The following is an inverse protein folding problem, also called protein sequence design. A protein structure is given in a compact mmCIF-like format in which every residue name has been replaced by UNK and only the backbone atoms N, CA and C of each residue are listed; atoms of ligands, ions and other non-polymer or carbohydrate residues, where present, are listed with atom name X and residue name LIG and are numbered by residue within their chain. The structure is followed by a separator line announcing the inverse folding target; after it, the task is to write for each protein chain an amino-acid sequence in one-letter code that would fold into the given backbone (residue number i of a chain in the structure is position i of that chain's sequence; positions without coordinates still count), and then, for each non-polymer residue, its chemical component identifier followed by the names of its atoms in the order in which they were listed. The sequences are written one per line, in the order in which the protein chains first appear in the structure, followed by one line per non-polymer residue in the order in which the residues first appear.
data_IF_134857034987
#
_entry.id   IF_134857034987
#
_cell.length_a   1.000
_cell.length_b   1.000
_cell.length_c   1.000
_cell.angle_alpha   90.00
_cell.angle_beta   90.00
_cell.angle_gamma   90.00
#
_symmetry.space_group_name_H-M   'P 1'
#
loop_
_entity.id
_entity.type
_entity.pdbx_description
1 polymer ?
#
# COMPACT_ATOMS: atom_id res chain seq x y z
N UNK A 1 32.48 -8.42 3.76
CA UNK A 1 31.20 -7.38 4.58
C UNK A 1 29.50 -7.28 4.19
N UNK A 2 29.35 -9.00 4.04
CA UNK A 2 27.93 -9.22 2.95
C UNK A 2 26.91 -9.80 4.50
N UNK A 3 27.25 -9.48 5.59
CA UNK A 3 26.27 -10.16 6.66
C UNK A 3 25.23 -9.22 7.56
N UNK A 4 25.12 -8.58 6.88
CA UNK A 4 23.64 -7.62 7.25
C UNK A 4 22.53 -7.82 6.36
N UNK A 5 22.44 -8.05 5.04
CA UNK A 5 21.30 -8.16 4.17
C UNK A 5 20.29 -9.53 4.36
N UNK A 6 20.75 -10.48 5.23
CA UNK A 6 19.75 -11.20 5.71
C UNK A 6 18.31 -11.51 6.81
N UNK A 7 18.62 -10.14 7.61
CA UNK A 7 18.00 -10.47 8.95
C UNK A 7 16.55 -9.23 8.77
N UNK A 8 16.14 -8.92 8.08
CA UNK A 8 14.54 -8.22 8.09
C UNK A 8 13.44 -9.28 7.94
N UNK A 9 13.32 -10.63 8.41
CA UNK A 9 12.44 -11.16 9.07
C UNK A 9 11.44 -10.86 10.22
N UNK A 10 10.78 -9.92 9.06
CA UNK A 10 9.66 -9.78 9.44
C UNK A 10 8.57 -10.70 10.81
N UNK A 11 8.31 -10.13 12.36
CA UNK A 11 7.37 -10.31 13.31
C UNK A 11 6.64 -11.53 12.43
N UNK A 12 5.83 -12.56 13.42
CA UNK A 12 4.66 -12.56 12.91
C UNK A 12 3.87 -11.99 12.62
N UNK A 13 3.38 -10.75 14.13
CA UNK A 13 2.31 -10.48 13.85
C UNK A 13 2.71 -8.71 12.95
N UNK A 14 3.63 -8.20 12.36
CA UNK A 14 4.16 -7.59 11.34
C UNK A 14 3.27 -8.03 9.99
N UNK A 15 3.29 -9.39 9.64
CA UNK A 15 2.80 -10.14 8.59
C UNK A 15 1.35 -10.35 8.49
N UNK A 16 1.01 -10.87 9.71
CA UNK A 16 -0.55 -10.54 9.86
C UNK A 16 -1.19 -9.39 9.59
N UNK A 17 -0.54 -7.90 10.24
CA UNK A 17 -0.74 -7.12 9.64
C UNK A 17 -0.83 -6.63 8.51
N UNK A 18 0.29 -7.09 7.65
CA UNK A 18 -0.35 -6.52 6.12
C UNK A 18 -0.62 -7.67 5.62
N UNK A 19 -1.11 -8.76 5.78
CA UNK A 19 -2.20 -9.49 5.29
C UNK A 19 -3.44 -8.94 5.90
N UNK A 20 -3.91 -8.20 6.86
CA UNK A 20 -5.12 -7.27 7.18
C UNK A 20 -5.32 -6.45 6.54
N UNK A 21 -4.30 -5.36 6.21
CA UNK A 21 -4.25 -4.49 5.27
C UNK A 21 -4.29 -4.87 3.91
N UNK A 22 -4.40 -5.64 3.50
CA UNK A 22 -4.22 -6.10 2.35
C UNK A 22 -5.84 -6.67 1.92
N UNK A 23 -6.16 -7.44 3.02
CA UNK A 23 -7.57 -7.88 2.81
C UNK A 23 -8.72 -6.62 3.19
N UNK A 24 -8.13 -5.85 3.87
CA UNK A 24 -9.02 -4.39 3.49
C UNK A 24 -9.19 -3.42 2.71
N UNK A 25 -8.28 -3.92 2.29
CA UNK A 25 -7.76 -3.06 0.73
C UNK A 25 -8.58 -3.88 -0.62
N UNK A 26 -8.48 -5.20 -1.17
CA UNK A 26 -8.99 -5.50 -1.56
C UNK A 26 -9.85 -6.63 -0.87
N UNK A 27 -11.30 -6.60 -0.95
CA UNK A 27 -12.71 -7.45 -0.41
C UNK A 27 -12.51 -8.84 -1.57
N UNK A 28 -12.68 -8.38 -2.92
CA UNK A 28 -12.89 -9.49 -3.90
C UNK A 28 -11.35 -9.72 -4.41
N UNK A 29 -11.03 -10.69 -3.55
CA UNK A 29 -9.78 -11.33 -3.76
C UNK A 29 -10.14 -12.89 -4.14
N UNK A 30 -9.32 -13.90 -5.43
CA UNK A 30 -9.35 -15.04 -5.54
C UNK A 30 -7.61 -15.30 -4.67
N UNK A 31 -7.37 -17.12 -4.31
CA UNK A 31 -6.29 -17.34 -3.77
C UNK A 31 -5.03 -17.11 -4.98
N UNK A 32 -5.38 -16.90 -5.96
CA UNK A 32 -4.25 -16.53 -6.86
C UNK A 32 -3.50 -15.25 -6.61
N UNK A 33 -4.46 -14.08 -6.41
CA UNK A 33 -4.20 -13.00 -5.99
C UNK A 33 -3.37 -12.68 -4.98
N UNK A 34 -3.78 -13.64 -3.69
CA UNK A 34 -2.64 -13.89 -2.92
C UNK A 34 -1.30 -14.25 -3.06
N UNK A 35 -1.58 -15.35 -3.95
CA UNK A 35 -0.51 -15.98 -4.35
C UNK A 35 0.76 -14.85 -5.10
N UNK A 36 -0.17 -13.75 -6.38
CA UNK A 36 0.33 -12.80 -6.81
C UNK A 36 1.06 -11.78 -5.99
N UNK A 37 0.22 -11.41 -5.07
CA UNK A 37 0.39 -10.40 -3.77
C UNK A 37 2.26 -11.14 -3.23
N UNK A 38 2.16 -11.81 -2.46
CA UNK A 38 3.36 -11.68 -1.92
C UNK A 38 4.48 -12.77 -3.06
N UNK A 39 4.41 -13.18 -4.68
CA UNK A 39 5.06 -13.40 -5.50
C UNK A 39 6.38 -11.90 -5.84
N UNK A 40 5.55 -11.10 -5.96
CA UNK A 40 5.81 -9.84 -6.34
C UNK A 40 6.41 -9.38 -5.16
N UNK A 41 5.75 -9.78 -3.84
CA UNK A 41 6.60 -9.12 -2.71
C UNK A 41 8.22 -9.82 -2.19
N UNK A 42 8.17 -10.92 -3.42
CA UNK A 42 9.54 -11.87 -2.38
C UNK A 42 10.26 -11.54 -4.49
N UNK A 43 9.85 -11.45 -5.04
CA UNK A 43 10.34 -11.73 -6.49
C UNK A 43 10.52 -10.51 -7.05
N UNK A 44 9.75 -9.77 -6.89
CA UNK A 44 9.57 -8.68 -7.76
C UNK A 44 9.30 -8.49 -9.47
N UNK A 45 8.74 -7.54 -9.90
CA UNK A 45 8.30 -8.06 -11.12
C UNK A 45 9.79 -8.56 -12.45
N UNK A 46 9.65 -9.68 -12.77
CA UNK A 46 10.33 -10.61 -13.34
C UNK A 46 10.71 -10.06 -14.74
N UNK A 47 9.42 -10.12 -15.60
CA UNK A 47 9.60 -9.95 -16.84
C UNK A 47 9.85 -8.77 -17.27
N UNK A 48 10.59 -7.69 -16.14
CA UNK A 48 11.24 -6.52 -17.05
C UNK A 48 12.96 -7.30 -17.03
N UNK A 49 13.08 -8.26 -16.68
CA UNK A 49 14.34 -8.73 -16.54
C UNK A 49 14.79 -9.27 -18.04
N UNK A 50 13.79 -10.20 -18.44
CA UNK A 50 14.24 -10.54 -20.02
C UNK A 50 13.66 -9.50 -21.13
N UNK A 51 12.95 -7.85 -20.87
CA UNK A 51 13.04 -7.30 -21.24
C UNK A 51 14.21 -6.42 -21.49
N UNK A 52 15.04 -6.52 -20.66
CA UNK A 52 16.37 -5.63 -20.71
C UNK A 52 17.40 -6.44 -21.67
N UNK A 53 17.65 -7.81 -21.62
CA UNK A 53 18.39 -8.63 -22.19
C UNK A 53 18.47 -8.29 -23.85
N UNK A 54 17.35 -7.88 -24.82
CA UNK A 54 17.00 -7.62 -26.06
C UNK A 54 15.92 -7.23 -26.56
N UNK A 55 15.99 -5.82 -26.96
CA UNK A 55 15.38 -4.81 -28.27
C UNK A 55 14.18 -3.62 -27.66
N UNK A 56 15.08 -2.75 -28.60
CA UNK A 56 14.28 -1.14 -28.35
C UNK A 56 12.71 -1.14 -28.60
N UNK A 57 11.97 -1.35 -27.04
CA UNK A 57 10.67 -0.78 -26.61
C UNK A 57 10.66 0.43 -27.28
N UNK A 58 9.25 1.44 -27.91
CA UNK A 58 9.21 2.45 -26.95
C UNK A 58 9.32 2.76 -25.67
N UNK A 59 10.19 4.20 -25.25
CA UNK A 59 10.15 4.57 -24.19
C UNK A 59 9.15 4.19 -22.94
N UNK A 60 9.46 3.80 -21.96
CA UNK A 60 9.02 3.64 -20.97
C UNK A 60 7.66 4.19 -20.04
N UNK A 61 7.91 5.63 -20.46
CA UNK A 61 7.23 6.70 -20.14
C UNK A 61 5.99 7.15 -21.53
N UNK A 62 5.85 6.54 -22.58
CA UNK A 62 4.76 6.53 -23.53
C UNK A 62 3.91 5.58 -23.43
N UNK A 63 3.86 4.52 -22.66
CA UNK A 63 3.41 3.56 -22.50
C UNK A 63 2.64 3.30 -21.30
N UNK A 64 3.22 4.00 -20.15
CA UNK A 64 2.70 4.65 -19.30
C UNK A 64 1.81 5.82 -19.41
N UNK A 65 2.22 6.79 -20.03
CA UNK A 65 1.22 7.95 -20.34
C UNK A 65 0.06 7.72 -21.08
N UNK A 66 -0.07 6.59 -22.41
CA UNK A 66 -1.36 5.99 -22.98
C UNK A 66 -2.03 5.24 -21.59
N UNK A 67 -1.54 4.63 -20.62
CA UNK A 67 -2.15 3.74 -19.47
C UNK A 67 -2.91 4.96 -18.82
N UNK A 68 -2.41 5.81 -18.35
CA UNK A 68 -2.63 6.90 -17.84
C UNK A 68 -4.38 7.60 -18.30
N UNK A 69 -4.06 7.78 -19.81
CA UNK A 69 -4.99 8.35 -20.33
C UNK A 69 -6.03 8.10 -20.01
N UNK A 70 -6.07 6.38 -20.54
CA UNK A 70 -6.95 4.99 -20.23
C UNK A 70 -7.26 5.11 -19.04
N UNK A 71 -6.80 5.49 -17.98
CA UNK A 71 -7.37 5.04 -17.00
C UNK A 71 -7.95 6.46 -16.00
N UNK A 72 -7.43 7.56 -16.58
CA UNK A 72 -8.20 9.05 -16.11
C UNK A 72 -10.05 9.36 -16.45
N UNK A 73 -9.95 8.45 -18.19
CA UNK A 73 -11.55 8.77 -18.21
C UNK A 73 -12.17 7.44 -17.68
N UNK A 74 -11.49 6.82 -16.76
CA UNK A 74 -12.70 5.78 -15.63
C UNK A 74 -12.64 6.46 -14.56
N UNK A 75 -14.29 6.33 -14.07
CA UNK A 75 -14.51 7.13 -12.41
C UNK A 75 -13.90 6.31 -11.39
N UNK A 76 -13.58 5.58 -11.44
CA UNK A 76 -13.11 4.53 -10.46
C UNK A 76 -11.36 4.81 -10.12
N UNK A 77 -11.21 6.13 -9.44
CA UNK A 77 -9.77 6.63 -9.05
C UNK A 77 -9.59 6.06 -7.79
N UNK A 78 -7.93 5.48 -7.92
CA UNK A 78 -7.85 5.15 -6.27
C UNK A 78 -6.96 6.83 -5.64
N UNK A 79 -7.32 6.10 -4.64
CA UNK A 79 -6.52 7.59 -3.50
C UNK A 79 -5.33 7.28 -3.45
N UNK A 80 -4.65 6.29 -3.24
CA UNK A 80 -3.14 5.82 -2.70
C UNK A 80 -2.52 5.78 -3.89
N UNK A 81 -1.46 6.06 -3.36
CA UNK A 81 -0.11 5.87 -4.28
C UNK A 81 0.84 5.15 -4.24
N UNK A 82 0.79 4.19 -3.05
CA UNK A 82 1.58 2.92 -3.12
C UNK A 82 0.65 1.73 -2.12
N UNK A 83 1.44 0.39 -2.12
CA UNK A 83 0.59 -0.12 -1.18
C UNK A 83 2.02 -1.05 -1.03
N UNK A 84 2.09 -2.00 -0.09
CA UNK A 84 3.37 -3.08 0.14
C UNK A 84 2.91 -3.99 -0.32
N UNK A 85 3.70 -5.14 -1.20
CA UNK A 85 3.74 -6.61 -1.61
C UNK A 85 4.14 -7.20 -0.72
N UNK A 86 3.03 -8.62 -0.09
CA UNK A 86 3.69 -9.53 0.61
C UNK A 86 3.79 -9.28 1.59
N UNK A 87 4.55 -10.49 2.77
CA UNK A 87 4.79 -9.93 3.76
C UNK A 87 6.57 -9.74 3.89
N UNK A 88 7.49 -9.55 2.68
CA UNK A 88 8.85 -9.23 3.18
C UNK A 88 8.83 -7.75 2.74
N UNK A 89 7.44 -7.33 2.33
CA UNK A 89 7.58 -5.34 2.17
C UNK A 89 8.84 -5.03 1.21
N UNK A 90 9.55 -5.95 0.68
CA UNK A 90 10.82 -5.68 -0.17
C UNK A 90 10.40 -4.79 -1.43
N UNK A 91 9.41 -4.92 -2.07
CA UNK A 91 8.60 -4.61 -2.94
C UNK A 91 7.33 -3.34 -2.87
N UNK A 92 7.39 -2.66 -3.40
CA UNK A 92 5.78 -1.46 -3.48
C UNK A 92 5.32 -1.75 -4.71
N UNK A 93 4.28 -1.65 -4.71
CA UNK A 93 3.26 -1.36 -5.78
C UNK A 93 2.60 0.40 -6.42
N UNK A 94 3.51 0.81 -7.09
CA UNK A 94 2.95 2.37 -6.96
C UNK A 94 2.04 2.85 -8.34
N UNK A 95 1.07 3.35 -7.38
CA UNK A 95 -0.44 3.31 -9.11
C UNK A 95 -0.30 4.72 -9.32
N UNK A 96 0.47 4.75 -10.84
CA UNK A 96 0.49 5.59 -11.36
C UNK A 96 -0.06 6.91 -11.27
N UNK A 97 -1.85 6.73 -11.45
CA UNK A 97 -2.52 7.81 -11.15
C UNK A 97 -3.01 8.59 -10.06
N UNK A 98 -2.66 8.13 -9.12
CA UNK A 98 -2.36 9.39 -8.01
C UNK A 98 -1.62 9.81 -7.96
N UNK A 99 -0.17 9.23 -8.07
CA UNK A 99 1.30 9.17 -8.21
C UNK A 99 1.41 10.78 -8.97
N UNK A 100 0.54 10.79 -10.52
CA UNK A 100 0.95 11.70 -11.38
C UNK A 100 -0.55 13.11 -10.86
N UNK A 101 -1.73 12.42 -10.65
CA UNK A 101 -2.34 13.68 -9.93
C UNK A 101 -2.07 14.62 -8.74
N UNK A 102 -1.03 13.79 -7.99
CA UNK A 102 -0.24 14.39 -7.49
C UNK A 102 1.27 15.51 -7.81
N UNK A 103 1.56 15.41 -8.72
CA UNK A 103 2.09 16.29 -9.87
C UNK A 103 3.81 15.80 -9.86
N UNK A 104 3.69 14.42 -9.60
CA UNK A 104 5.00 13.54 -9.20
C UNK A 104 5.72 13.16 -10.60
N UNK A 105 6.96 13.55 -10.52
CA UNK A 105 7.07 12.98 -12.02
C UNK A 105 7.19 11.63 -12.52
N UNK A 106 6.54 11.19 -13.28
CA UNK A 106 6.87 9.82 -13.82
C UNK A 106 7.99 9.35 -14.39
N UNK A 107 9.20 10.12 -14.79
CA UNK A 107 10.38 10.15 -15.07
C UNK A 107 11.29 9.11 -13.96
N UNK A 108 11.01 9.64 -12.64
CA UNK A 108 11.72 8.77 -11.19
C UNK A 108 10.94 7.86 -11.22
N UNK A 109 9.63 7.30 -11.55
CA UNK A 109 9.12 6.23 -11.47
C UNK A 109 9.98 4.68 -12.18
N UNK A 110 10.36 5.27 -13.67
CA UNK A 110 11.11 4.85 -14.74
C UNK A 110 12.19 4.31 -14.38
N UNK A 111 13.22 5.45 -13.73
CA UNK A 111 14.66 5.50 -13.32
C UNK A 111 14.65 4.33 -11.91
N UNK A 112 13.81 4.27 -11.17
CA UNK A 112 13.44 3.62 -10.14
C UNK A 112 13.38 2.01 -10.32
N UNK A 113 12.51 1.80 -11.58
CA UNK A 113 11.75 0.22 -12.28
C UNK A 113 13.54 -0.14 -12.69
N UNK A 114 13.90 1.05 -13.55
CA UNK A 114 15.26 0.04 -14.01
C UNK A 114 16.71 0.25 -12.94
N UNK A 115 16.76 0.44 -11.96
CA UNK A 115 17.68 0.22 -10.53
C UNK A 115 17.12 -0.41 -10.01
N UNK A 116 15.94 -0.77 -9.60
CA UNK A 116 15.33 -2.15 -9.03
C UNK A 116 15.37 -3.25 -9.65
N UNK A 117 16.82 -4.11 -9.89
CA UNK A 117 16.96 -5.01 -10.75
C UNK A 117 16.74 -6.12 -9.35
N UNK A 118 15.88 -6.96 -10.16
CA UNK A 118 15.43 -7.90 -8.83
C UNK A 118 16.47 -8.69 -8.38
N UNK A 119 16.09 -8.73 -6.75
CA UNK A 119 16.93 -9.22 -6.25
C UNK A 119 16.56 -10.78 -6.44
N UNK A 120 17.59 -11.81 -6.31
CA UNK A 120 16.89 -13.06 -6.69
C UNK A 120 16.07 -13.61 -4.67
N UNK A 121 14.74 -13.62 -5.33
CA UNK A 121 13.84 -13.96 -4.43
C UNK A 121 14.28 -14.97 -3.51
N UNK A 122 14.21 -14.94 -1.79
CA UNK A 122 14.27 -15.98 -1.57
C UNK A 122 13.04 -17.31 -1.67
N UNK A 123 13.16 -18.87 -2.43
CA UNK A 123 11.98 -19.52 -3.21
C UNK A 123 12.06 -20.21 -1.00
N UNK A 124 12.52 -20.32 -0.41
CA UNK A 124 12.17 -20.84 0.99
C UNK A 124 11.15 -20.36 1.52
N UNK A 125 11.92 -18.72 1.86
CA UNK A 125 10.85 -17.82 2.47
C UNK A 125 9.72 -17.62 1.73
N UNK A 126 9.60 -17.45 0.54
CA UNK A 126 8.20 -17.80 -0.14
C UNK A 126 7.76 -18.86 0.01
N UNK A 127 7.86 -19.82 0.15
CA UNK A 127 7.30 -21.35 0.78
C UNK A 127 6.63 -21.10 1.97
N UNK A 128 7.24 -20.91 3.28
CA UNK A 128 7.06 -20.31 4.59
C UNK A 128 5.82 -19.42 4.52
N UNK A 129 5.81 -18.37 4.11
CA UNK A 129 5.15 -17.11 3.56
C UNK A 129 3.30 -17.26 2.95
N UNK A 130 3.85 -18.47 2.19
CA UNK A 130 2.53 -19.21 1.53
C UNK A 130 1.81 -19.74 2.79
N UNK A 131 2.89 -20.96 3.06
CA UNK A 131 2.02 -21.50 4.37
C UNK A 131 1.55 -20.76 5.40
N UNK A 132 2.17 -19.58 5.90
CA UNK A 132 1.53 -18.90 7.08
C UNK A 132 0.15 -17.94 6.23
N UNK A 133 0.18 -17.89 5.39
CA UNK A 133 -1.00 -17.17 4.74
C UNK A 133 -2.26 -18.13 4.45
N UNK A 134 -1.74 -19.45 4.11
CA UNK A 134 -2.93 -20.20 4.11
C UNK A 134 -3.55 -20.75 5.22
N UNK A 135 -2.44 -20.78 6.39
CA UNK A 135 -2.98 -21.15 7.94
C UNK A 135 -3.95 -20.21 8.67
N UNK A 136 -3.50 -18.93 8.32
CA UNK A 136 -4.21 -17.83 8.42
C UNK A 136 -5.66 -17.45 7.73
N UNK A 137 -5.59 -17.38 6.63
CA UNK A 137 -6.67 -17.57 6.21
C UNK A 137 -7.82 -18.61 6.40
N UNK A 138 -7.43 -19.57 6.84
CA UNK A 138 -8.30 -20.94 6.83
C UNK A 138 -8.82 -20.71 8.04
N UNK A 139 -7.82 -20.58 8.99
CA UNK A 139 -8.10 -20.29 10.62
C UNK A 139 -9.04 -19.36 10.91
N UNK A 140 -8.72 -18.05 10.27
CA UNK A 140 -9.93 -16.75 10.76
C UNK A 140 -11.33 -17.83 9.84
N UNK A 141 -11.34 -18.21 8.82
CA UNK A 141 -12.76 -18.74 7.95
C UNK A 141 -12.79 -17.42 7.14
N UNK A 142 -12.10 -17.13 6.42
CA UNK A 142 -12.04 -15.72 5.73
C UNK A 142 -12.23 -15.98 4.06
N UNK A 143 -13.84 -17.46 4.12
CA UNK A 143 -14.03 -17.44 2.59
C UNK A 143 -13.27 -18.89 1.89
N UNK A 144 -12.20 -19.36 2.39
CA UNK A 144 -11.25 -19.94 1.53
C UNK A 144 -11.07 -21.57 2.57
N UNK A 145 -11.59 -22.87 1.66
CA UNK A 145 -11.09 -23.93 2.38
C UNK A 145 -9.72 -24.40 2.16
N UNK A 146 -9.08 -25.02 3.30
CA UNK A 146 -7.82 -25.77 2.86
C UNK A 146 -7.91 -26.28 1.16
N UNK A 147 -8.67 -27.15 1.02
CA UNK A 147 -9.02 -27.77 -0.01
C UNK A 147 -8.68 -26.67 -1.23
N UNK A 148 -9.38 -26.08 -1.36
CA UNK A 148 -9.39 -24.75 -2.41
C UNK A 148 -7.96 -24.63 -2.65
N UNK A 149 -6.99 -23.85 -1.71
CA UNK A 149 -6.03 -23.86 -1.23
C UNK A 149 -5.14 -24.57 -2.08
N UNK A 150 -4.92 -26.41 -1.87
CA UNK A 150 -4.49 -27.71 -2.47
C UNK A 150 -4.28 -27.62 -3.75
N UNK A 151 -6.22 -27.69 -4.53
CA UNK A 151 -6.82 -27.40 -5.67
C UNK A 151 -5.60 -26.62 -6.37
N UNK A 152 -5.69 -25.28 -5.62
CA UNK A 152 -5.14 -24.09 -6.48
C UNK A 152 -3.41 -24.70 -6.73
N UNK A 153 -2.93 -25.29 -5.86
CA UNK A 153 -1.02 -25.70 -5.60
C UNK A 153 -0.68 -26.25 -6.46
N UNK A 154 -2.28 -27.53 -6.74
CA UNK A 154 -1.75 -28.41 -7.69
C UNK A 154 -1.68 -28.06 -9.02
N UNK A 155 -2.65 -27.39 -9.61
CA UNK A 155 -3.59 -26.44 -10.70
C UNK A 155 -1.92 -25.57 -11.23
N UNK A 156 -1.07 -24.71 -10.42
CA UNK A 156 -0.04 -24.20 -10.47
C UNK A 156 1.33 -24.92 -10.83
N UNK A 157 1.30 -26.22 -10.18
CA UNK A 157 2.65 -26.81 -10.07
C UNK A 157 3.30 -25.82 -9.25
N UNK A 158 2.46 -25.93 -8.26
CA UNK A 158 3.17 -24.63 -6.69
C UNK A 158 5.37 -24.94 -6.53
N UNK A 159 5.38 -26.33 -6.65
CA UNK A 159 6.92 -26.55 -6.80
C UNK A 159 8.15 -26.03 -7.80
N UNK A 160 7.43 -25.32 -8.63
CA UNK A 160 8.23 -24.85 -9.47
C UNK A 160 8.17 -22.99 -9.49
N UNK A 161 7.09 -22.54 -8.32
CA UNK A 161 6.82 -21.34 -8.21
C UNK A 161 6.67 -20.54 -9.61
N UNK A 162 5.86 -20.95 -10.29
CA UNK A 162 5.40 -19.92 -11.76
C UNK A 162 5.41 -18.88 -11.58
N UNK A 163 5.26 -17.74 -12.24
CA UNK A 163 4.80 -16.32 -12.07
C UNK A 163 3.68 -16.63 -13.11
N UNK A 164 2.54 -16.35 -12.30
CA UNK A 164 0.92 -16.15 -12.65
C UNK A 164 0.69 -14.25 -12.76
N UNK A 165 -0.52 -14.44 -13.63
CA UNK A 165 -1.02 -12.97 -13.25
C UNK A 165 -1.96 -12.75 -12.10
N UNK A 166 -2.43 -11.44 -11.91
CA UNK A 166 -3.84 -11.46 -10.91
C UNK A 166 -4.98 -12.28 -11.74
N UNK A 167 -5.95 -12.50 -10.94
CA UNK A 167 -7.15 -12.85 -11.23
C UNK A 167 -8.07 -12.18 -11.98
N UNK A 168 -8.88 -12.21 -12.78
CA UNK A 168 -9.73 -11.48 -13.79
C UNK A 168 -10.69 -10.47 -13.36
N UNK A 169 -10.98 -11.35 -12.03
CA UNK A 169 -11.85 -10.85 -10.94
C UNK A 169 -11.57 -9.71 -10.01
N UNK A 170 -9.85 -9.39 -9.80
CA UNK A 170 -9.05 -9.11 -8.78
C UNK A 170 -8.83 -7.61 -10.33
N UNK A 171 -8.58 -7.97 -11.50
CA UNK A 171 -8.31 -6.91 -12.61
C UNK A 171 -9.25 -5.98 -12.95
N UNK A 172 -10.76 -6.33 -12.77
CA UNK A 172 -12.11 -5.63 -12.77
C UNK A 172 -12.41 -5.54 -11.86
N UNK A 173 -12.25 -5.36 -10.41
CA UNK A 173 -12.48 -4.91 -9.47
C UNK A 173 -11.73 -3.75 -8.97
N UNK A 174 -10.31 -4.42 -9.56
CA UNK A 174 -9.36 -2.73 -9.26
C UNK A 174 -8.65 -2.80 -10.58
N UNK A 175 -9.15 -2.22 -11.44
CA UNK A 175 -8.21 -1.68 -12.63
C UNK A 175 -7.46 -0.54 -12.00
N UNK A 176 -5.96 -0.36 -12.40
CA UNK A 176 -5.00 0.42 -11.33
C UNK A 176 -3.05 0.29 -12.58
N UNK A 177 -3.57 1.49 -13.33
CA UNK A 177 -2.32 1.69 -14.35
C UNK A 177 -1.38 1.40 -13.02
N UNK A 178 -0.53 0.78 -12.93
CA UNK A 178 0.99 0.28 -11.57
C UNK A 178 1.88 -0.11 -12.37
N UNK A 179 3.31 0.42 -11.17
CA UNK A 179 4.94 -0.52 -11.53
C UNK A 179 5.22 -0.92 -9.88
N UNK A 180 5.92 -1.68 -10.18
CA UNK A 180 6.95 -2.43 -8.83
C UNK A 180 7.78 -2.01 -8.84
N UNK A 181 8.32 -1.29 -8.05
CA UNK A 181 9.48 -1.01 -7.32
C UNK A 181 9.63 -1.15 -6.14
N UNK A 182 11.23 -1.14 -5.63
CA UNK A 182 12.18 -1.76 -4.51
C UNK A 182 11.58 -0.84 -3.48
N UNK A 183 11.04 -1.31 -2.54
CA UNK A 183 10.76 0.03 -1.28
C UNK A 183 11.27 0.82 -1.17
N UNK A 184 12.74 0.50 -0.26
CA UNK A 184 14.30 1.10 0.13
C UNK A 184 14.04 1.81 -0.73
N UNK A 185 14.88 2.13 -2.56
CA UNK A 185 14.75 3.16 -3.06
C UNK A 185 13.61 3.97 -3.28
N UNK A 186 12.45 3.18 -3.24
CA UNK A 186 11.32 4.33 -3.32
C UNK A 186 11.19 5.67 -2.24
N UNK A 187 11.33 4.79 -1.14
CA UNK A 187 11.23 5.56 0.16
C UNK A 187 12.93 6.89 0.61
N UNK A 188 13.44 6.30 -0.31
CA UNK A 188 14.76 6.85 -0.24
C UNK A 188 15.08 8.40 -1.06
N UNK A 189 14.08 8.40 -2.10
CA UNK A 189 13.83 9.33 -3.23
C UNK A 189 12.41 10.21 -2.33
N UNK A 190 11.53 9.78 -1.91
CA UNK A 190 10.07 9.85 -1.63
C UNK A 190 10.07 9.71 -0.40
N UNK A 191 10.70 10.73 1.00
CA UNK A 191 10.67 10.01 1.91
C UNK A 191 9.09 10.58 2.62
N UNK A 192 8.57 11.13 2.19
CA UNK A 192 6.62 12.04 2.83
C UNK A 192 5.89 10.57 2.30
N UNK A 193 6.03 10.02 1.66
CA UNK A 193 5.23 8.35 1.33
C UNK A 193 5.15 7.66 2.63
N UNK A 194 6.50 7.63 3.24
CA UNK A 194 6.85 6.96 4.13
C UNK A 194 5.80 6.97 5.34
N UNK A 195 5.23 7.75 5.76
CA UNK A 195 4.58 7.97 6.73
C UNK A 195 2.97 8.02 6.44
N UNK A 196 2.68 8.27 4.77
CA UNK A 196 1.08 8.11 4.62
C UNK A 196 1.40 7.88 2.95
N UNK A 197 0.12 6.27 2.92
CA UNK A 197 0.25 5.68 1.25
C UNK A 197 -0.27 6.71 0.58
N UNK A 198 -1.04 7.93 0.76
CA UNK A 198 -1.91 8.71 -0.12
C UNK A 198 -1.36 9.92 -0.56
N UNK A 199 -0.07 10.02 0.09
CA UNK A 199 0.85 11.21 -0.62
C UNK A 199 0.49 12.67 -0.06
N UNK A 200 1.48 13.54 -0.09
CA UNK A 200 1.26 15.03 -0.34
C UNK A 200 0.70 15.81 -1.23
N UNK A 201 0.48 16.92 -0.70
CA UNK A 201 0.02 17.99 -1.95
C UNK A 201 1.28 19.06 -1.03
N UNK A 202 2.14 19.59 -1.45
CA UNK A 202 2.79 20.78 -1.44
C UNK A 202 2.30 21.90 -0.74
N UNK A 203 0.93 22.41 -1.82
CA UNK A 203 0.18 23.28 -1.47
C UNK A 203 -1.01 23.49 -0.92
N UNK A 204 -1.42 22.46 -0.24
CA UNK A 204 -2.76 22.19 0.49
C UNK A 204 -2.97 22.46 2.04
N UNK A 205 -1.22 22.53 2.69
CA UNK A 205 -1.01 22.81 3.92
C UNK A 205 -0.57 24.27 3.93
N UNK A 206 -1.03 25.31 3.65
CA UNK A 206 -0.63 26.80 4.01
C UNK A 206 -2.25 26.82 4.32
N UNK A 207 -2.38 26.21 5.37
CA UNK A 207 -3.96 26.64 6.83
C UNK A 207 -3.35 27.53 7.53
N UNK A 208 -4.30 28.91 7.82
CA UNK A 208 -4.26 28.69 9.23
C UNK A 208 -6.44 28.64 8.80
N UNK A 209 -7.16 28.39 8.79
CA UNK A 209 -9.04 28.59 9.03
C UNK A 209 -8.62 27.68 10.64
N UNK A 210 -7.90 27.63 11.48
CA UNK A 210 -8.42 27.82 12.73
C UNK A 210 -8.61 28.78 13.23
N UNK A 211 -10.13 29.23 12.79
CA UNK A 211 -11.19 30.26 13.65
C UNK A 211 -12.61 30.03 12.36
N UNK A 212 -13.40 28.84 12.65
CA UNK A 212 -14.23 29.29 12.93
C UNK A 212 -15.40 27.67 13.76
N UNK A 213 -15.68 27.08 14.83
CA UNK A 213 -16.46 26.60 15.67
C UNK A 213 -16.03 26.24 16.82
N UNK A 214 -15.63 27.69 17.66
CA UNK A 214 -15.57 27.74 19.11
C UNK A 214 -16.32 28.60 19.46
N UNK A 215 -17.25 29.06 18.68
CA UNK A 215 -18.01 30.00 19.56
C UNK A 215 -19.41 30.00 20.18
N UNK A 216 -19.37 28.29 19.65
CA UNK A 216 -21.18 27.78 20.07
C UNK A 216 -21.06 27.14 21.27
N UNK A 217 -19.97 26.81 21.90
CA UNK A 217 -19.73 26.19 23.28
C UNK A 217 -19.12 26.75 24.69
N UNK A 218 -18.69 28.19 24.69
CA UNK A 218 -18.52 29.51 25.00
C UNK A 218 -19.65 30.11 25.48
N UNK A 219 -20.60 30.57 25.06
CA UNK A 219 -21.83 30.93 25.35
C UNK A 219 -23.21 30.17 26.49
N UNK A 220 -22.86 28.93 26.33
CA UNK A 220 -23.35 28.06 26.83
C UNK A 220 -23.24 27.73 28.27
N UNK A 221 -22.03 28.48 28.81
CA UNK A 221 -21.47 28.09 29.96
C UNK A 221 -21.16 29.60 30.75
N UNK A 222 -21.37 30.62 29.81
CA UNK A 222 -21.64 32.38 30.44
C UNK A 222 -22.93 32.15 31.16
N UNK A 223 -23.97 31.74 30.73
CA UNK A 223 -25.57 31.57 31.27
C UNK A 223 -25.88 31.08 32.29
N UNK A 224 -24.97 30.19 32.63
CA UNK A 224 -25.25 29.27 34.02
C UNK A 224 -24.50 29.40 35.20
N UNK A 225 -23.69 30.46 35.32
CA UNK A 225 -22.78 31.19 36.17
C UNK A 225 -23.59 32.18 37.24
N UNK A 226 -24.41 33.03 36.27
CA UNK A 226 -24.96 34.55 37.02
C UNK A 226 -25.92 34.19 37.98
N UNK A 227 -26.74 32.83 38.21
CA UNK A 227 -27.30 32.32 39.09
C UNK A 227 -26.78 31.94 40.51
N UNK A 228 -25.97 32.30 41.15
CA UNK A 228 -25.46 32.02 42.43
C UNK A 228 -25.15 33.65 43.41
N UNK A 229 -25.71 33.71 44.27
CA UNK A 229 -25.33 33.97 45.44
C UNK A 229 -24.23 35.61 45.93
N UNK A 230 -25.19 36.76 45.90
CA UNK A 230 -24.76 37.82 46.84
C UNK A 230 -25.39 37.44 47.84
N UNK A 231 -24.08 37.06 48.86
CA UNK A 231 -24.41 38.10 50.08
C UNK A 231 -23.23 37.87 51.04
N UNK A 232 -22.30 38.59 51.09
CA UNK A 232 -21.20 39.11 51.87
C UNK A 232 -21.39 39.81 52.83
N UNK A 233 -21.92 40.01 54.14
CA UNK A 233 -21.80 40.81 55.31
C UNK A 233 -20.93 41.86 55.57
N UNK A 234 -20.44 42.34 55.73
CA UNK A 234 -19.47 43.36 56.22
C UNK A 234 -19.63 43.58 58.03
N UNK A 235 -18.70 43.04 58.08
CA UNK A 235 -18.06 43.25 60.02
C UNK A 235 -16.86 43.58 60.19
N UNK A 236 -16.62 44.67 60.63
CA UNK A 236 -15.41 45.35 62.20
C UNK A 236 -13.85 44.55 61.22
N UNK A 237 -13.56 45.57 61.09
CA UNK A 237 -12.77 46.47 62.04
C UNK A 237 -11.31 46.98 61.50
N UNK A 238 -11.70 48.19 62.10
CA UNK A 238 -10.34 49.16 62.60
C UNK A 238 -10.59 50.65 62.54
#
# INVERSE_FOLDING_TARGET
MIQKEIDENRTREEKIRSLDEFLTWHPKLEIQDFYKWLYFGEFGEIAVQEFYSERKNAPTLHSMLQELQNELESESLRTRVWEPLGFSQRYIKVYLTPYFKLEYPLMRIVNLMQRSSAFQGYRMRFKLDWILLKDEIVSRNIGFTKQEFINFEDRIQFHQLPELDFSDTFKKEYPASNRIVAAKLFFEYFPEFAQENKGFRLFDDVLPSSVEKKEDELEILAAEEDEKSYSRWEGEAL
#
